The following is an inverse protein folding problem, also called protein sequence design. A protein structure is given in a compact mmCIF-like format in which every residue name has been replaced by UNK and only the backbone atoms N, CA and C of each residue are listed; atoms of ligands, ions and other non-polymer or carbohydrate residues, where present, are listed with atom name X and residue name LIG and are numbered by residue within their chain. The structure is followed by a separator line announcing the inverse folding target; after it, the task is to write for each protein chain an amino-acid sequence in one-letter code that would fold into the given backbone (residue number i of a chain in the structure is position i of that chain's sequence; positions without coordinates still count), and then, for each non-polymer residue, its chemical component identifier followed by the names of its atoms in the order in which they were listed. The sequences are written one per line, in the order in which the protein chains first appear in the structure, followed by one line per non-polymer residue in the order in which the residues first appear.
data_IF_428297085247
#
_entry.id   IF_428297085247
#
_cell.length_a   1.000
_cell.length_b   1.000
_cell.length_c   1.000
_cell.angle_alpha   90.00
_cell.angle_beta   90.00
_cell.angle_gamma   90.00
#
_symmetry.space_group_name_H-M   'P 1'
#
loop_
_entity.id
_entity.type
_entity.pdbx_description
1 polymer ?
#
# COMPACT_ATOMS: atom_id res chain seq x y z
N UNK A 1 9.60 -46.45 -35.94
CA UNK A 1 9.74 -44.54 -36.05
C UNK A 1 8.73 -43.95 -35.24
N UNK A 2 7.60 -44.88 -35.48
CA UNK A 2 6.41 -43.94 -34.58
C UNK A 2 6.48 -43.98 -32.92
N UNK A 3 7.43 -44.89 -32.23
CA UNK A 3 7.06 -44.47 -31.38
C UNK A 3 8.15 -43.22 -30.56
N UNK A 4 9.22 -43.05 -31.18
CA UNK A 4 10.01 -41.65 -31.00
C UNK A 4 9.78 -40.35 -31.16
N UNK A 5 8.30 -40.29 -31.60
CA UNK A 5 7.59 -39.30 -31.55
C UNK A 5 6.87 -38.92 -31.01
N UNK A 6 6.00 -40.30 -30.25
CA UNK A 6 5.40 -40.26 -29.37
C UNK A 6 6.17 -39.89 -28.09
N UNK A 7 7.45 -39.92 -27.30
CA UNK A 7 8.22 -39.44 -26.44
C UNK A 7 8.34 -38.05 -27.11
N UNK A 8 9.14 -37.25 -28.05
CA UNK A 8 9.19 -36.12 -28.88
C UNK A 8 8.09 -35.32 -28.38
N UNK A 9 7.28 -35.80 -28.08
CA UNK A 9 5.49 -34.95 -28.21
C UNK A 9 5.75 -34.60 -26.38
N UNK A 10 5.58 -35.67 -25.84
CA UNK A 10 5.23 -35.68 -24.21
C UNK A 10 6.28 -35.28 -23.64
N UNK A 11 7.77 -34.70 -24.35
CA UNK A 11 8.29 -33.96 -23.51
C UNK A 11 8.66 -32.62 -24.08
N UNK A 12 7.95 -31.86 -24.94
CA UNK A 12 7.31 -30.89 -25.03
C UNK A 12 6.43 -30.59 -24.78
N UNK A 13 5.33 -31.02 -24.29
CA UNK A 13 4.21 -31.09 -23.22
C UNK A 13 4.41 -30.57 -22.10
N UNK A 14 5.90 -31.03 -21.29
CA UNK A 14 5.81 -30.98 -19.70
C UNK A 14 6.88 -30.03 -19.72
N UNK A 15 7.65 -29.04 -20.83
CA UNK A 15 8.54 -27.66 -20.84
C UNK A 15 7.69 -26.84 -21.42
N UNK A 16 6.24 -26.83 -21.71
CA UNK A 16 5.43 -25.65 -22.28
C UNK A 16 4.78 -24.60 -21.31
N UNK A 17 4.46 -24.96 -19.44
CA UNK A 17 4.21 -24.35 -18.54
C UNK A 17 5.45 -23.73 -18.32
N UNK A 18 5.81 -22.88 -19.04
CA UNK A 18 5.98 -21.59 -18.75
C UNK A 18 5.04 -20.85 -18.16
N UNK A 19 5.00 -20.33 -16.57
CA UNK A 19 3.94 -19.42 -16.37
C UNK A 19 4.23 -18.41 -16.28
N UNK A 20 2.76 -18.26 -16.57
CA UNK A 20 2.78 -16.50 -17.48
C UNK A 20 3.09 -15.59 -16.49
N UNK A 21 4.15 -14.90 -16.78
CA UNK A 21 4.60 -13.73 -15.99
C UNK A 21 3.23 -13.06 -16.16
N UNK A 22 2.72 -12.83 -14.70
CA UNK A 22 1.78 -12.13 -14.56
C UNK A 22 1.73 -10.33 -15.23
N UNK A 23 1.41 -9.63 -16.04
CA UNK A 23 1.26 -8.42 -16.62
C UNK A 23 0.57 -7.87 -15.28
N UNK A 24 1.16 -7.67 -13.94
CA UNK A 24 0.87 -6.72 -13.14
C UNK A 24 1.61 -5.78 -12.20
N UNK A 25 0.79 -5.06 -11.93
CA UNK A 25 1.69 -4.07 -10.61
C UNK A 25 1.60 -5.40 -8.99
N UNK A 26 2.22 -5.26 -8.85
CA UNK A 26 2.12 -6.30 -7.60
C UNK A 26 2.90 -5.48 -6.54
N UNK A 27 2.13 -6.31 -5.05
CA UNK A 27 2.73 -5.34 -3.85
C UNK A 27 2.72 -6.81 -3.03
N UNK A 28 4.23 -6.81 -2.12
CA UNK A 28 4.77 -7.71 -1.22
C UNK A 28 4.94 -7.39 0.35
N UNK A 29 4.89 -7.17 1.23
CA UNK A 29 5.80 -6.78 2.06
C UNK A 29 7.00 -7.63 2.90
N UNK A 30 7.55 -6.85 3.60
CA UNK A 30 9.15 -7.67 3.98
C UNK A 30 9.03 -6.96 5.69
N UNK A 31 8.54 -7.88 6.68
CA UNK A 31 9.33 -6.66 7.83
C UNK A 31 10.25 -7.30 8.31
N UNK A 32 10.97 -5.91 9.12
CA UNK A 32 12.51 -6.54 9.94
C UNK A 32 12.30 -5.68 10.92
N UNK A 33 12.31 -6.34 12.50
CA UNK A 33 12.21 -5.60 13.38
C UNK A 33 11.26 -4.47 13.52
N UNK A 34 11.31 -3.03 13.64
CA UNK A 34 10.92 -2.27 13.70
C UNK A 34 10.49 -1.71 12.15
N UNK A 35 10.96 -2.22 11.06
CA UNK A 35 10.84 -1.65 9.66
C UNK A 35 9.78 -2.16 8.90
N UNK A 36 9.53 -1.82 8.16
CA UNK A 36 8.28 -2.77 7.30
C UNK A 36 8.70 -1.96 5.79
N UNK A 37 9.00 -3.16 4.66
CA UNK A 37 9.04 -2.20 3.50
C UNK A 37 8.14 -3.16 2.70
N UNK A 38 7.41 -1.97 1.78
CA UNK A 38 6.33 -2.41 0.57
C UNK A 38 7.37 -2.65 -0.55
N UNK A 39 7.41 -3.46 -1.29
CA UNK A 39 8.04 -4.02 -2.43
C UNK A 39 7.05 -3.98 -3.44
N UNK A 40 6.98 -3.07 -4.23
CA UNK A 40 5.79 -2.79 -5.22
C UNK A 40 6.88 -3.25 -6.70
N UNK A 41 6.17 -4.24 -8.04
CA UNK A 41 6.50 -4.83 -8.72
C UNK A 41 5.86 -4.28 -9.75
N UNK A 42 6.75 -3.33 -10.93
CA UNK A 42 5.78 -3.17 -12.19
C UNK A 42 6.31 -4.15 -13.11
N UNK A 43 5.22 -5.51 -13.29
CA UNK A 43 5.85 -6.44 -14.78
C UNK A 43 4.51 -5.73 -15.85
N UNK A 44 4.06 -4.34 -15.61
CA UNK A 44 3.27 -4.29 -16.70
C UNK A 44 4.16 -3.93 -18.18
N UNK A 45 3.69 -3.60 -19.34
CA UNK A 45 4.36 -2.64 -20.61
C UNK A 45 4.64 -1.59 -20.50
N UNK A 46 3.96 -0.60 -19.44
CA UNK A 46 3.79 0.87 -19.43
C UNK A 46 4.30 1.06 -17.90
N UNK A 47 5.11 2.37 -17.89
CA UNK A 47 5.40 3.05 -16.53
C UNK A 47 4.12 3.37 -15.65
N UNK A 48 4.19 3.49 -14.55
CA UNK A 48 3.08 3.73 -13.49
C UNK A 48 3.41 5.02 -13.02
N UNK A 49 2.22 5.52 -12.95
CA UNK A 49 2.38 6.49 -11.45
C UNK A 49 1.02 5.69 -10.33
N UNK A 50 1.41 6.00 -9.31
CA UNK A 50 0.36 5.33 -8.52
C UNK A 50 0.68 6.03 -7.12
N UNK A 51 -0.77 6.30 -6.19
CA UNK A 51 -0.30 7.03 -4.83
C UNK A 51 -0.22 5.57 -3.73
N UNK A 52 0.51 5.49 -2.28
CA UNK A 52 0.80 4.82 -1.42
C UNK A 52 -0.10 5.40 -0.08
N UNK A 53 -0.24 4.98 0.63
CA UNK A 53 -0.75 6.21 2.13
C UNK A 53 0.51 6.21 2.85
N UNK A 54 0.11 7.60 3.57
CA UNK A 54 1.42 7.67 4.55
C UNK A 54 1.83 6.72 5.70
N UNK A 55 0.33 6.33 6.25
CA UNK A 55 0.33 5.07 7.30
C UNK A 55 -0.71 4.15 6.56
N UNK A 56 0.14 2.76 7.29
CA UNK A 56 -0.45 1.91 7.25
C UNK A 56 -0.84 1.45 8.45
N UNK A 57 -2.12 0.81 8.50
CA UNK A 57 -2.73 0.49 9.66
C UNK A 57 -3.32 -0.93 9.75
N UNK A 58 -2.88 -1.49 10.48
CA UNK A 58 -3.32 -3.13 10.92
C UNK A 58 -4.54 -3.34 12.07
N UNK A 59 -5.47 -4.12 11.55
CA UNK A 59 -6.22 -4.45 12.33
C UNK A 59 -5.99 -5.81 12.94
N UNK A 60 -6.32 -5.98 14.48
CA UNK A 60 -6.26 -7.61 14.64
C UNK A 60 -7.45 -8.57 14.24
N UNK A 61 -6.47 -9.48 14.15
CA UNK A 61 -7.86 -10.59 13.20
C UNK A 61 -8.72 -11.21 14.06
N UNK A 62 -8.31 -11.13 15.43
CA UNK A 62 -9.25 -11.77 15.99
C UNK A 62 -10.51 -10.54 16.80
N UNK A 63 -10.50 -9.57 16.39
CA UNK A 63 -11.00 -8.60 16.07
C UNK A 63 -11.95 -8.06 15.28
N UNK A 64 -13.17 -7.66 15.09
CA UNK A 64 -13.89 -7.60 13.79
C UNK A 64 -13.93 -6.04 13.17
N UNK A 65 -13.06 -5.37 14.00
CA UNK A 65 -12.88 -4.02 13.64
C UNK A 65 -11.31 -4.50 12.96
N UNK A 66 -11.54 -3.06 11.82
CA UNK A 66 -10.39 -3.73 10.68
C UNK A 66 -9.39 -2.02 10.96
N UNK A 67 -9.38 -1.46 11.84
CA UNK A 67 -8.61 -0.24 12.26
C UNK A 67 -8.50 0.06 13.73
N UNK A 68 -7.23 0.30 14.63
CA UNK A 68 -6.60 0.37 15.74
C UNK A 68 -6.45 1.79 15.85
N UNK A 69 -7.06 2.70 15.00
CA UNK A 69 -6.93 4.06 14.97
C UNK A 69 -8.72 4.53 15.01
N UNK A 70 -8.76 5.61 15.62
CA UNK A 70 -10.19 6.60 15.75
C UNK A 70 -10.90 6.20 16.91
N UNK A 71 -10.54 6.89 17.85
CA UNK A 71 -12.02 7.22 18.72
C UNK A 71 -11.68 6.59 20.12
N UNK A 72 -11.61 5.40 19.89
CA UNK A 72 -11.53 4.02 21.06
C UNK A 72 -10.29 3.75 21.43
N UNK A 73 -9.30 4.47 21.67
CA UNK A 73 -7.72 3.98 22.20
C UNK A 73 -7.77 3.53 23.43
N UNK A 74 -9.03 3.24 24.10
CA UNK A 74 -9.54 2.58 25.30
C UNK A 74 -9.97 1.03 25.18
N UNK A 75 -10.23 0.41 23.56
CA UNK A 75 -11.31 -0.91 23.16
C UNK A 75 -9.85 -1.59 22.77
N UNK A 76 -8.71 -1.14 22.07
CA UNK A 76 -7.93 -2.54 21.48
C UNK A 76 -6.42 -2.46 22.58
N UNK A 77 -6.46 -3.42 22.74
CA UNK A 77 -5.25 -3.91 23.84
C UNK A 77 -3.52 -3.22 23.02
N UNK A 78 -3.57 -3.53 22.07
CA UNK A 78 -2.54 -3.58 20.54
C UNK A 78 -2.80 -2.62 19.37
N UNK A 79 -2.31 -1.67 19.48
CA UNK A 79 -2.33 -0.65 18.25
C UNK A 79 -0.69 -1.12 17.06
N UNK A 80 -1.35 -1.09 16.15
CA UNK A 80 -0.10 -1.66 15.45
C UNK A 80 -0.37 -0.56 14.29
N UNK A 81 0.50 0.19 13.82
CA UNK A 81 0.61 1.41 12.56
C UNK A 81 1.75 1.16 12.07
N UNK A 82 2.42 1.79 10.73
CA UNK A 82 3.47 2.00 9.98
C UNK A 82 3.39 3.11 9.33
N UNK A 83 4.80 4.51 9.69
CA UNK A 83 4.30 5.60 9.26
C UNK A 83 5.29 5.56 7.92
N UNK A 84 5.38 5.94 7.01
CA UNK A 84 6.19 5.90 5.56
C UNK A 84 7.80 6.94 6.16
N UNK A 85 8.66 6.46 6.01
CA UNK A 85 9.99 7.44 6.23
C UNK A 85 10.23 8.53 5.07
N UNK A 86 10.31 9.84 5.27
CA UNK A 86 10.71 11.14 4.91
C UNK A 86 11.23 10.54 3.24
N UNK A 87 10.73 11.30 2.32
CA UNK A 87 11.69 11.73 0.96
C UNK A 87 11.72 10.82 0.04
N UNK A 88 10.79 9.33 0.20
CA UNK A 88 10.68 8.35 -0.62
C UNK A 88 9.94 8.61 -2.22
N UNK A 89 9.25 9.38 -2.07
CA UNK A 89 8.49 9.39 -3.24
C UNK A 89 8.76 10.30 -4.32
N UNK A 90 7.94 10.28 -5.56
CA UNK A 90 8.64 11.47 -6.53
C UNK A 90 7.82 12.35 -6.26
N UNK A 91 9.08 13.05 -6.17
CA UNK A 91 9.27 14.91 -5.91
C UNK A 91 8.46 15.60 -7.14
N UNK A 92 8.68 15.15 -8.38
CA UNK A 92 7.31 15.38 -9.58
C UNK A 92 5.94 15.38 -9.32
N UNK A 93 5.67 14.14 -9.12
CA UNK A 93 4.56 13.76 -9.08
C UNK A 93 4.02 14.04 -8.00
N UNK A 94 4.35 14.10 -6.65
CA UNK A 94 4.04 14.89 -5.60
C UNK A 94 3.76 16.10 -5.05
N UNK A 95 4.20 17.07 -6.08
CA UNK A 95 3.97 18.34 -6.31
C UNK A 95 2.97 18.75 -6.72
N UNK A 96 2.78 17.84 -8.18
CA UNK A 96 1.24 16.91 -8.87
C UNK A 96 -0.20 17.43 -7.72
N UNK A 97 -0.04 16.33 -6.90
CA UNK A 97 -1.09 16.13 -6.05
C UNK A 97 -1.24 17.28 -4.78
N UNK A 98 -0.10 17.61 -3.97
CA UNK A 98 -0.31 18.45 -3.51
C UNK A 98 -0.97 19.89 -3.87
N UNK A 99 -0.29 20.22 -5.24
CA UNK A 99 -0.98 21.40 -5.96
C UNK A 99 -2.64 21.58 -6.08
N UNK A 100 -3.29 19.79 -6.34
CA UNK A 100 -4.48 19.84 -6.22
C UNK A 100 -5.23 19.84 -4.97
N UNK A 101 -4.56 19.45 -3.53
CA UNK A 101 -4.89 19.41 -2.68
C UNK A 101 -5.05 20.77 -1.79
N UNK A 102 -3.83 22.23 -1.73
CA UNK A 102 -4.04 23.22 -1.71
C UNK A 102 -5.55 23.48 -2.55
N UNK A 103 -5.47 23.39 -3.71
CA UNK A 103 -6.01 24.01 -4.72
C UNK A 103 -7.38 23.71 -4.27
N UNK A 104 -8.17 22.61 -3.73
CA UNK A 104 -9.10 21.73 -3.38
C UNK A 104 -9.39 23.12 -1.59
N UNK A 105 -8.71 22.81 -0.82
CA UNK A 105 -8.59 23.01 0.51
C UNK A 105 -9.02 24.85 0.78
N UNK A 106 -8.18 25.51 -0.83
CA UNK A 106 -8.61 27.02 -1.02
C UNK A 106 -9.87 27.01 -1.46
N UNK A 107 -10.76 26.13 -2.37
CA UNK A 107 -12.08 25.90 -2.63
C UNK A 107 -13.33 25.91 -1.89
N UNK A 108 -12.62 24.68 -0.55
CA UNK A 108 -13.61 24.74 0.15
C UNK A 108 -13.61 25.57 1.68
N UNK A 109 -12.47 26.57 1.41
CA UNK A 109 -12.85 27.59 2.29
C UNK A 109 -11.38 27.44 3.89
N UNK A 110 -10.77 26.49 3.14
CA UNK A 110 -9.90 25.76 4.16
C UNK A 110 -8.44 25.98 3.79
N UNK A 111 -7.75 26.78 3.68
CA UNK A 111 -6.34 27.15 3.08
C UNK A 111 -6.03 27.52 3.66
N UNK A 112 -6.44 27.86 4.82
CA UNK A 112 -5.54 28.10 6.89
C UNK A 112 -4.91 26.88 7.27
N UNK A 113 -5.19 25.52 6.43
CA UNK A 113 -5.24 24.48 7.10
C UNK A 113 -3.91 23.88 5.97
N UNK A 114 -3.12 24.91 4.77
CA UNK A 114 -2.20 24.27 3.76
C UNK A 114 -0.95 24.04 4.43
N UNK A 115 -0.66 22.71 4.52
CA UNK A 115 1.05 23.14 5.56
C UNK A 115 0.90 22.41 7.01
N UNK A 116 -0.26 22.41 7.36
CA UNK A 116 -0.68 21.63 8.62
C UNK A 116 -0.36 20.03 8.39
N UNK A 117 0.16 19.47 7.28
CA UNK A 117 -0.48 18.13 7.30
C UNK A 117 0.52 17.43 8.09
N UNK A 118 0.19 16.15 9.00
CA UNK A 118 1.35 15.59 9.68
C UNK A 118 1.96 14.51 8.59
N UNK A 119 3.10 14.00 8.97
CA UNK A 119 4.17 12.96 7.85
C UNK A 119 2.89 11.68 7.67
N UNK A 120 2.33 11.11 8.59
CA UNK A 120 1.20 10.23 8.43
C UNK A 120 0.42 10.62 7.70
N UNK A 121 -0.24 11.83 7.28
CA UNK A 121 -0.99 12.42 6.74
C UNK A 121 -0.95 11.87 5.42
N UNK A 122 -2.58 11.93 4.28
CA UNK A 122 -2.62 11.48 3.23
C UNK A 122 -1.69 10.61 2.32
N UNK A 123 -1.30 10.87 1.29
CA UNK A 123 -0.73 9.86 0.60
C UNK A 123 0.47 10.35 0.18
N UNK A 124 1.56 9.31 -0.61
CA UNK A 124 2.46 9.91 -1.15
C UNK A 124 2.06 9.14 -2.58
N UNK A 125 3.01 9.88 -3.85
CA UNK A 125 3.15 9.21 -4.61
C UNK A 125 4.52 9.00 -5.49
N UNK A 126 3.97 7.68 -6.02
CA UNK A 126 5.30 7.16 -6.74
C UNK A 126 5.14 7.01 -8.19
N UNK A 127 6.61 6.57 -8.80
CA UNK A 127 6.72 6.89 -9.79
C UNK A 127 7.61 5.09 -10.28
N UNK A 128 6.86 4.75 -11.12
CA UNK A 128 7.88 3.19 -11.51
C UNK A 128 7.41 2.85 -12.91
N UNK A 129 8.98 2.41 -13.56
CA UNK A 129 9.22 2.03 -14.36
C UNK A 129 8.58 0.79 -15.16
N UNK A 130 8.56 0.29 -16.46
CA UNK A 130 8.02 -0.75 -16.47
C UNK A 130 9.47 -1.81 -16.25
N UNK A 131 8.79 -3.23 -15.53
CA UNK A 131 9.37 -4.30 -15.08
C UNK A 131 10.95 -3.54 -14.69
N UNK A 132 10.74 -2.55 -13.70
CA UNK A 132 11.29 -2.51 -12.66
C UNK A 132 10.98 -3.06 -11.06
N UNK A 133 11.56 -2.71 -10.18
CA UNK A 133 11.07 -3.10 -8.29
C UNK A 133 11.07 -1.44 -7.52
N UNK A 134 10.03 -1.16 -6.72
CA UNK A 134 10.54 0.01 -5.73
C UNK A 134 10.36 -0.90 -4.35
N UNK A 135 11.16 -0.59 -3.63
CA UNK A 135 10.77 -0.60 -2.22
C UNK A 135 10.79 0.62 -1.54
N UNK A 136 9.68 0.50 -0.56
CA UNK A 136 9.19 1.62 0.51
C UNK A 136 9.21 1.44 1.57
N UNK A 137 9.89 1.84 2.45
CA UNK A 137 10.14 1.76 3.76
C UNK A 137 9.55 2.31 4.53
N UNK A 138 8.56 1.66 5.77
CA UNK A 138 8.22 2.24 7.09
C UNK A 138 8.64 2.36 8.39
N UNK A 139 8.44 2.61 9.29
CA UNK A 139 8.77 2.82 10.71
C UNK A 139 7.47 1.95 11.20
N UNK A 140 7.61 1.15 11.80
CA UNK A 140 6.73 0.14 12.54
C UNK A 140 6.49 0.40 13.81
N UNK A 141 5.25 0.89 14.31
CA UNK A 141 5.19 1.08 15.83
C UNK A 141 3.92 -0.25 16.22
N UNK A 142 4.45 -0.28 17.42
CA UNK A 142 3.60 -1.77 18.24
C UNK A 142 3.82 -1.23 19.29
N UNK A 143 1.65 -0.81 20.10
CA UNK A 143 2.00 0.04 21.07
C UNK A 143 1.17 -0.68 21.81
N UNK A 144 1.28 -1.00 23.12
CA UNK A 144 0.46 -1.85 24.11
C UNK A 144 -0.59 -1.29 25.28
N UNK A 145 -1.85 -1.05 24.99
CA UNK A 145 -2.70 -0.25 26.49
C UNK A 145 -3.06 -1.34 27.03
N UNK A 146 -2.77 -0.86 28.43
CA UNK A 146 -3.47 -2.22 29.58
C UNK A 146 -5.46 -2.33 29.19
N UNK A 147 -5.41 -3.41 29.63
CA UNK A 147 -4.60 -4.36 30.46
C UNK A 147 -3.95 -5.60 29.23
N UNK A 148 -2.65 -5.69 29.76
CA UNK A 148 -1.49 -6.66 29.00
C UNK A 148 -1.80 -7.98 28.75
N UNK A 149 -2.59 -8.63 29.55
CA UNK A 149 -3.16 -9.67 29.73
C UNK A 149 -3.74 -10.43 27.72
N UNK A 150 -4.41 -9.17 27.23
CA UNK A 150 -5.00 -9.35 25.92
C UNK A 150 -4.27 -9.51 24.73
N UNK A 151 -3.02 -10.59 24.39
CA UNK A 151 -2.42 -10.84 23.62
C UNK A 151 -2.36 -10.92 22.09
N UNK A 152 -2.51 -10.40 21.17
CA UNK A 152 -2.58 -11.33 19.72
C UNK A 152 -1.38 -10.80 18.89
N UNK A 153 -1.34 -11.85 18.48
CA UNK A 153 -0.06 -11.89 17.47
C UNK A 153 -0.44 -11.91 15.95
N UNK A 154 -1.33 -11.26 16.03
CA UNK A 154 -1.81 -11.66 13.72
C UNK A 154 -2.10 -10.48 13.52
N UNK A 155 -2.15 -9.66 12.48
CA UNK A 155 -2.36 -8.04 12.87
C UNK A 155 -2.69 -8.25 11.13
N UNK A 156 -3.67 -8.25 10.52
CA UNK A 156 -4.08 -7.74 9.09
C UNK A 156 -3.75 -6.45 8.49
N UNK A 157 -2.96 -5.76 7.80
CA UNK A 157 -3.01 -4.44 6.92
C UNK A 157 -4.77 -4.38 6.00
N UNK A 158 -4.91 -3.44 6.60
CA UNK A 158 -5.95 -2.43 5.72
C UNK A 158 -5.64 -1.42 5.05
N UNK A 159 -5.50 -2.36 3.75
CA UNK A 159 -4.69 -1.76 2.45
C UNK A 159 -5.85 -0.74 1.88
N UNK A 160 -5.41 0.51 2.04
CA UNK A 160 -6.50 1.70 1.21
C UNK A 160 -7.29 1.20 0.36
N UNK A 161 -8.60 1.35 -0.23
CA UNK A 161 -9.14 0.87 -1.00
C UNK A 161 -9.66 1.80 -2.35
N UNK A 162 -8.00 1.85 -2.36
CA UNK A 162 -8.42 3.54 -3.71
C UNK A 162 -9.36 3.06 -4.42
N UNK A 163 -9.17 1.90 -5.31
CA UNK A 163 -10.20 1.58 -6.35
C UNK A 163 -11.84 1.91 -5.56
N UNK A 164 -12.13 1.99 -4.75
CA UNK A 164 -13.90 2.04 -4.11
C UNK A 164 -13.94 3.79 -3.91
N UNK A 165 -12.68 4.26 -3.04
CA UNK A 165 -12.60 6.00 -2.97
C UNK A 165 -13.11 6.61 -4.29
N UNK A 166 -12.01 6.28 -5.28
CA UNK A 166 -11.91 6.95 -6.41
C UNK A 166 -12.74 6.52 -6.92
N UNK A 167 -14.32 6.10 -6.80
CA UNK A 167 -15.46 6.10 -7.84
C UNK A 167 -16.56 6.63 -6.77
N UNK A 168 -16.07 6.49 -5.62
CA UNK A 168 -17.08 6.66 -4.82
C UNK A 168 -17.42 8.60 -4.38
N UNK A 169 -17.78 9.12 -3.47
CA UNK A 169 -18.00 10.59 -3.40
C UNK A 169 -17.83 10.96 -1.77
N UNK A 170 -16.55 10.76 -1.10
CA UNK A 170 -15.67 11.18 -0.18
C UNK A 170 -15.18 12.00 -0.42
N UNK A 171 -15.44 13.21 0.57
CA UNK A 171 -14.61 14.61 0.47
C UNK A 171 -13.07 14.44 0.57
N UNK A 172 -13.03 13.89 1.48
CA UNK A 172 -11.64 13.23 1.70
C UNK A 172 -10.71 12.68 1.13
N UNK A 173 -11.24 12.48 -0.13
CA UNK A 173 -10.36 12.09 -1.59
C UNK A 173 -10.70 12.87 -2.82
N UNK A 174 -11.19 13.74 -2.94
CA UNK A 174 -11.46 14.66 -4.14
C UNK A 174 -9.61 14.99 -4.80
N UNK A 175 -9.07 15.11 -3.67
CA UNK A 175 -7.39 15.44 -4.47
C UNK A 175 -7.34 14.61 -5.10
N UNK A 176 -7.14 12.97 -4.61
CA UNK A 176 -6.74 11.85 -5.07
C UNK A 176 -7.61 11.66 -6.50
N UNK A 177 -9.20 11.55 -6.32
CA UNK A 177 -9.80 11.69 -7.80
C UNK A 177 -9.31 13.00 -8.38
N UNK A 178 -8.91 14.11 -8.55
CA UNK A 178 -8.36 14.54 -9.06
C UNK A 178 -7.56 14.19 -10.06
N UNK A 179 -6.38 14.17 -9.12
CA UNK A 179 -5.44 13.34 -9.36
C UNK A 179 -5.43 12.39 -10.61
N UNK A 180 -6.16 11.13 -9.99
CA UNK A 180 -5.91 10.04 -11.07
C UNK A 180 -6.57 10.08 -12.52
N UNK A 181 -7.29 11.44 -12.53
CA UNK A 181 -7.98 11.97 -14.03
C UNK A 181 -7.28 12.77 -14.40
N UNK A 182 -5.64 13.29 -14.28
CA UNK A 182 -4.65 13.80 -14.95
C UNK A 182 -3.99 13.22 -16.40
N UNK A 183 -3.15 14.14 -17.00
CA UNK A 183 -2.64 13.25 -18.29
C UNK A 183 -1.10 13.17 -17.91
N UNK A 184 -0.49 11.87 -17.62
CA UNK A 184 0.79 11.40 -17.24
C UNK A 184 1.69 11.09 -18.43
N UNK A 185 1.42 11.44 -18.95
CA UNK A 185 2.02 11.20 -20.29
C UNK A 185 2.24 9.54 -20.93
N UNK A 186 3.59 9.32 -20.86
CA UNK A 186 3.65 7.63 -21.36
C UNK A 186 3.54 6.66 -19.82
N UNK A 187 3.45 7.43 -18.75
CA UNK A 187 2.58 6.98 -17.57
C UNK A 187 1.50 6.04 -17.48
N UNK A 188 1.28 5.54 -16.70
CA UNK A 188 -0.15 5.39 -16.22
C UNK A 188 -0.71 5.09 -15.36
N UNK A 189 -2.03 5.88 -14.92
CA UNK A 189 -2.00 5.88 -13.22
C UNK A 189 -2.82 4.59 -12.89
N UNK A 190 -2.09 4.26 -11.58
CA UNK A 190 -2.38 2.90 -11.28
C UNK A 190 -3.56 3.12 -9.97
N UNK A 191 -4.63 2.88 -9.24
CA UNK A 191 -4.91 2.87 -8.16
C UNK A 191 -4.39 1.94 -6.87
N UNK A 192 -4.00 0.90 -7.30
CA UNK A 192 -3.83 -0.48 -6.71
C UNK A 192 -3.31 -1.51 -7.26
N UNK A 193 -2.08 -1.79 -6.59
CA UNK A 193 -1.60 -3.20 -6.69
C UNK A 193 -2.23 -4.21 -6.72
N UNK A 194 -1.83 -5.62 -7.74
CA UNK A 194 -2.39 -6.97 -6.99
C UNK A 194 -1.69 -6.68 -5.75
N UNK A 195 -2.25 -7.37 -4.79
CA UNK A 195 -1.78 -7.57 -3.37
C UNK A 195 -1.75 -9.42 -3.23
N UNK A 196 -0.39 -9.79 -3.45
CA UNK A 196 -0.26 -11.39 -3.39
C UNK A 196 -0.97 -12.20 -2.33
N UNK A 197 -1.11 -11.67 -1.03
CA UNK A 197 -1.60 -12.15 0.01
C UNK A 197 -2.38 -11.56 1.06
N UNK A 198 -3.05 -11.55 1.74
CA UNK A 198 -3.89 -11.51 2.96
C UNK A 198 -2.87 -10.35 3.43
N UNK A 199 -2.48 -9.28 3.78
CA UNK A 199 -0.66 -9.13 4.09
C UNK A 199 -0.76 -8.80 6.09
N UNK A 200 -0.25 -9.97 6.25
CA UNK A 200 -0.49 -9.91 7.61
C UNK A 200 0.81 -9.55 8.76
N UNK A 201 0.90 -9.32 9.28
CA UNK A 201 2.06 -9.20 10.69
C UNK A 201 1.75 -10.12 11.52
N UNK A 202 2.72 -10.78 11.52
CA UNK A 202 3.12 -11.40 12.83
C UNK A 202 4.13 -10.70 13.83
N UNK A 203 3.32 -10.77 15.12
CA UNK A 203 4.11 -10.04 16.10
C UNK A 203 3.88 -11.04 17.52
N UNK A 204 5.51 -10.41 17.65
CA UNK A 204 5.70 -10.79 19.46
C UNK A 204 5.48 -10.14 21.07
N UNK A 205 6.12 -10.96 21.69
CA UNK A 205 5.35 -9.74 22.99
C UNK A 205 7.26 -9.03 22.79
N UNK A 206 8.17 -8.89 22.42
CA UNK A 206 9.62 -8.39 21.84
C UNK A 206 9.41 -7.41 21.36
N UNK A 207 7.97 -7.72 19.75
CA UNK A 207 8.38 -6.58 19.78
C UNK A 207 7.42 -5.35 19.66
N UNK A 208 6.77 -5.42 20.85
CA UNK A 208 5.79 -4.24 21.59
C UNK A 208 6.46 -3.31 22.39
N UNK A 209 6.36 -2.06 22.00
CA UNK A 209 7.18 -0.59 23.00
C UNK A 209 5.90 -0.39 24.18
N UNK A 210 6.19 -0.81 25.54
CA UNK A 210 5.62 -0.53 26.70
C UNK A 210 5.32 0.39 26.86
#
# INVERSE_FOLDING_TARGET
MKNITFALLTIFCLFSCKQKKNDAFSLEYVKNSNELFLIFENNTSQNIVFPVPNTLEFGDKKFKDFSTQGGKEGDFPINVYAIIEDNQFSKFYQKKLDSIHNAYLTEIGNADFIGDERNGDGNSVFYLKEREKLSVKYKLTINQSPPLEKYSSKFKQNYYPYDKVLKGDYPEAEDLRRFSKLNFGKAKFMAQPVIQDSLFLNISQNDVSK
#
